data_IF_456407069948
#
_entry.id   IF_456407069948
#
_cell.length_a   1.000
_cell.length_b   1.000
_cell.length_c   1.000
_cell.angle_alpha   90.00
_cell.angle_beta   90.00
_cell.angle_gamma   90.00
#
_symmetry.space_group_name_H-M   'P 1'
#
loop_
_entity.id
_entity.type
_entity.pdbx_description
1 polymer ?
#
# COMPACT_ATOMS: atom_id res chain seq x y z
N UNK A 1 1.02 -22.10 -12.32
CA UNK A 1 0.45 -20.97 -13.68
C UNK A 1 0.04 -19.93 -12.08
N UNK A 2 0.96 -19.38 -12.21
CA UNK A 2 0.81 -18.04 -11.43
C UNK A 2 -0.45 -16.47 -11.74
N UNK A 3 -1.19 -17.50 -11.38
CA UNK A 3 -2.49 -16.19 -11.51
C UNK A 3 -2.32 -14.76 -11.17
N UNK A 4 -2.11 -13.99 -12.23
CA UNK A 4 -1.96 -12.45 -12.15
C UNK A 4 -3.58 -11.88 -11.33
N UNK A 5 -3.96 -12.31 -10.22
CA UNK A 5 -4.87 -11.53 -9.60
C UNK A 5 -4.36 -10.03 -9.94
N UNK A 6 -4.44 -9.38 -10.99
CA UNK A 6 -4.62 -8.41 -10.98
C UNK A 6 -5.10 -7.66 -9.61
N UNK A 7 -4.53 -6.83 -8.44
CA UNK A 7 -4.84 -6.86 -7.41
C UNK A 7 -6.52 -5.54 -7.37
N UNK A 8 -7.24 -5.43 -8.06
CA UNK A 8 -8.57 -4.58 -7.79
C UNK A 8 -9.22 -4.15 -7.05
N UNK A 9 -8.51 -3.15 -6.11
CA UNK A 9 -9.10 -3.03 -4.76
C UNK A 9 -9.71 -1.69 -5.06
N UNK A 10 -10.88 -0.98 -4.44
CA UNK A 10 -11.77 -0.13 -5.04
C UNK A 10 -11.51 0.69 -3.32
N UNK A 11 -10.30 1.29 -3.32
CA UNK A 11 -9.51 2.34 -1.92
C UNK A 11 -10.86 3.24 -1.63
N UNK A 12 -11.28 4.21 -3.33
CA UNK A 12 -12.09 5.13 -2.73
C UNK A 12 -13.69 4.44 -1.81
N UNK A 13 -14.37 3.57 -2.42
CA UNK A 13 -15.78 2.98 -1.58
C UNK A 13 -14.87 2.46 -0.05
N UNK A 14 -13.93 1.35 0.13
CA UNK A 14 -13.47 0.88 1.43
C UNK A 14 -13.51 2.48 2.41
N UNK A 15 -12.77 3.46 1.54
CA UNK A 15 -12.42 4.65 2.58
C UNK A 15 -14.14 5.51 2.69
N UNK A 16 -15.01 5.64 1.74
CA UNK A 16 -15.93 5.70 1.67
C UNK A 16 -17.07 4.96 2.99
N UNK A 17 -16.67 3.89 3.31
CA UNK A 17 -17.63 2.40 4.38
C UNK A 17 -16.14 2.87 5.69
N UNK A 18 -15.05 3.73 5.68
CA UNK A 18 -14.62 3.94 6.37
C UNK A 18 -13.46 2.65 6.80
N UNK A 19 -13.18 2.14 5.72
CA UNK A 19 -11.59 0.92 5.60
C UNK A 19 -10.34 1.32 4.99
N UNK A 20 -9.46 0.54 5.53
CA UNK A 20 -8.44 1.32 4.36
C UNK A 20 -7.33 -0.20 4.69
N UNK A 21 -6.77 0.25 3.06
CA UNK A 21 -5.87 -1.35 2.85
C UNK A 21 -4.50 -0.74 3.39
N UNK A 22 -3.66 -1.85 4.25
CA UNK A 22 -2.67 -1.08 4.90
C UNK A 22 -1.98 -2.37 5.27
N UNK A 23 -0.38 -2.17 5.06
CA UNK A 23 0.35 -3.54 5.98
C UNK A 23 0.30 -3.62 7.20
N UNK A 24 0.57 -4.95 7.30
CA UNK A 24 0.04 -5.19 8.98
C UNK A 24 1.02 -5.10 9.88
N UNK A 25 2.04 -4.12 9.25
CA UNK A 25 2.91 -3.52 10.10
C UNK A 25 2.96 -2.04 10.47
N UNK A 26 1.59 -1.44 9.84
CA UNK A 26 1.32 -0.17 10.32
C UNK A 26 0.46 -0.41 11.38
N UNK A 27 0.39 -1.13 12.44
CA UNK A 27 -0.26 -1.31 13.71
C UNK A 27 0.19 -2.63 14.28
N UNK A 28 0.10 -2.72 15.46
CA UNK A 28 -0.38 -4.07 16.48
C UNK A 28 -1.36 -4.71 15.59
N UNK A 29 -1.89 -5.83 15.19
CA UNK A 29 -2.64 -6.48 14.46
C UNK A 29 -2.40 -7.92 14.89
N UNK A 30 -3.31 -8.69 14.92
CA UNK A 30 -3.41 -10.22 15.02
C UNK A 30 -3.19 -10.39 13.58
N UNK A 31 -1.82 -11.70 13.77
CA UNK A 31 -1.44 -11.65 12.54
C UNK A 31 -2.11 -13.18 11.69
N UNK A 32 -2.48 -13.19 10.44
CA UNK A 32 -2.55 -14.97 9.87
C UNK A 32 -1.11 -14.78 9.37
N UNK A 33 -1.24 -16.53 9.44
CA UNK A 33 0.06 -16.98 8.93
C UNK A 33 0.03 -16.70 7.54
N UNK A 34 -0.52 -15.71 6.85
CA UNK A 34 -0.72 -15.74 5.11
C UNK A 34 0.59 -15.08 4.88
N UNK A 35 1.29 -14.90 3.58
CA UNK A 35 2.31 -14.61 3.00
C UNK A 35 2.45 -13.62 2.52
N UNK A 36 0.84 -12.99 2.30
CA UNK A 36 1.01 -11.23 2.18
C UNK A 36 -0.22 -10.75 2.82
N UNK A 37 0.90 -10.00 4.06
CA UNK A 37 0.31 -9.15 5.18
C UNK A 37 -0.12 -7.84 4.50
N UNK A 38 -1.45 -7.85 4.11
CA UNK A 38 -2.01 -6.72 3.26
C UNK A 38 -3.71 -6.95 4.27
N UNK A 39 -3.98 -5.81 5.44
CA UNK A 39 -5.51 -6.32 6.13
C UNK A 39 -5.85 -4.66 5.64
N UNK A 40 -7.22 -5.33 5.76
CA UNK A 40 -8.22 -3.97 5.76
C UNK A 40 -8.18 -3.57 7.27
N UNK A 41 -8.28 -2.19 7.61
CA UNK A 41 -8.31 -1.91 9.16
C UNK A 41 -9.78 -0.74 9.00
N UNK A 42 -10.08 -0.43 9.93
CA UNK A 42 -10.71 0.69 9.97
C UNK A 42 -10.07 2.11 9.95
N UNK A 43 -10.71 3.03 10.14
CA UNK A 43 -9.91 4.35 9.89
C UNK A 43 -11.22 5.38 10.44
N UNK A 44 -10.79 5.95 11.69
CA UNK A 44 -12.23 6.65 12.42
C UNK A 44 -11.89 8.38 11.90
N UNK A 45 -11.08 8.42 11.25
CA UNK A 45 -10.62 10.17 10.98
C UNK A 45 -10.22 10.17 10.14
N UNK A 46 -10.19 11.73 9.34
CA UNK A 46 -9.44 12.22 7.72
C UNK A 46 -8.92 11.37 6.43
N UNK A 47 -10.73 10.34 6.59
CA UNK A 47 -10.39 9.44 4.85
C UNK A 47 -10.11 9.76 3.97
N UNK A 48 -10.19 10.97 3.47
CA UNK A 48 -10.03 11.15 2.13
C UNK A 48 -8.35 11.66 2.17
N UNK A 49 -7.58 11.92 3.03
CA UNK A 49 -6.27 12.00 2.71
C UNK A 49 -5.50 11.01 3.71
N UNK A 50 -6.05 9.81 4.13
CA UNK A 50 -5.47 8.69 4.85
C UNK A 50 -4.17 8.80 3.76
N UNK A 51 -4.53 8.19 2.67
CA UNK A 51 -3.39 7.26 1.87
C UNK A 51 -2.25 8.32 1.56
N UNK A 52 -2.57 9.82 0.87
CA UNK A 52 -1.67 11.11 1.15
C UNK A 52 -0.61 11.08 2.08
N UNK A 53 -1.27 11.24 3.66
CA UNK A 53 -0.69 10.88 4.64
C UNK A 53 0.25 10.47 4.76
N UNK A 54 -0.33 9.12 4.52
CA UNK A 54 1.02 7.20 4.90
C UNK A 54 1.64 7.38 3.62
N UNK A 55 1.96 7.81 2.40
CA UNK A 55 2.66 8.37 1.24
C UNK A 55 3.60 8.87 1.94
N UNK A 56 3.25 10.66 2.33
CA UNK A 56 4.10 11.76 2.69
C UNK A 56 4.84 10.90 3.66
N UNK A 57 3.96 9.73 4.75
CA UNK A 57 4.96 9.76 5.81
C UNK A 57 6.01 8.95 5.85
N UNK A 58 5.68 8.07 4.40
CA UNK A 58 7.23 6.87 4.32
C UNK A 58 8.40 7.16 3.36
N UNK A 59 7.47 8.40 2.42
CA UNK A 59 8.19 8.89 1.41
C UNK A 59 9.32 10.56 1.58
N UNK A 60 7.96 11.20 2.86
CA UNK A 60 8.50 12.74 2.65
C UNK A 60 8.48 13.11 1.32
N UNK A 61 7.53 12.79 0.58
CA UNK A 61 6.91 13.44 -0.87
C UNK A 61 5.45 13.55 -0.73
N UNK A 62 4.64 14.63 -1.21
CA UNK A 62 3.43 15.35 -1.34
C UNK A 62 2.97 14.82 -2.54
N UNK A 63 1.54 13.89 -2.92
CA UNK A 63 1.01 13.65 -3.93
C UNK A 63 -0.27 14.09 -3.74
N UNK A 64 -0.51 13.97 -5.50
CA UNK A 64 -2.21 14.91 -5.28
C UNK A 64 -3.32 13.49 -5.45
N UNK A 65 -4.09 14.39 -4.78
CA UNK A 65 -5.49 13.00 -4.31
C UNK A 65 -6.09 12.52 -5.14
N UNK A 66 -5.67 12.84 -6.48
CA UNK A 66 -6.53 11.95 -8.06
C UNK A 66 -5.43 10.78 -8.25
N UNK A 67 -3.88 10.53 -8.14
CA UNK A 67 -3.22 10.34 -8.51
C UNK A 67 -2.48 9.06 -6.84
N UNK A 68 -2.87 9.07 -5.99
CA UNK A 68 -2.27 8.64 -4.35
C UNK A 68 -3.50 7.00 -4.96
N UNK A 69 -4.47 6.60 -5.20
CA UNK A 69 -4.79 5.17 -5.08
C UNK A 69 -4.29 4.38 -6.29
N UNK A 70 -4.05 5.17 -7.19
CA UNK A 70 -3.21 4.37 -8.54
C UNK A 70 -1.85 4.06 -7.91
N UNK A 71 -0.98 5.41 -7.22
CA UNK A 71 0.05 5.17 -6.55
C UNK A 71 0.85 3.91 -5.50
N UNK A 72 -0.36 3.97 -4.72
CA UNK A 72 -0.30 2.84 -3.65
C UNK A 72 -1.02 1.67 -3.98
N UNK A 73 -1.73 1.46 -5.25
CA UNK A 73 -1.86 0.07 -6.14
C UNK A 73 -0.56 -0.26 -6.47
N UNK A 74 0.30 0.45 -7.16
CA UNK A 74 1.74 0.51 -7.51
C UNK A 74 2.52 -0.48 -6.95
N UNK A 75 2.83 0.60 -5.57
CA UNK A 75 3.58 -0.07 -4.13
C UNK A 75 3.28 -1.14 -3.80
N UNK A 76 2.03 -1.49 -3.64
CA UNK A 76 1.06 -2.76 -3.10
C UNK A 76 1.85 -3.83 -3.73
N UNK A 77 1.64 -3.92 -5.44
CA UNK A 77 2.22 -4.49 -5.96
C UNK A 77 3.86 -5.12 -6.22
N UNK A 78 4.23 -3.72 -6.17
CA UNK A 78 5.54 -3.77 -6.21
C UNK A 78 6.40 -4.75 -4.88
N UNK A 79 5.73 -4.19 -3.89
CA UNK A 79 6.10 -4.95 -2.41
C UNK A 79 5.79 -6.80 -2.66
N UNK A 80 4.98 -6.63 -3.14
CA UNK A 80 4.31 -8.58 -3.35
C UNK A 80 5.45 -8.44 -4.46
N UNK A 81 5.41 -8.36 -5.49
CA UNK A 81 6.97 -9.14 -6.35
C UNK A 81 8.46 -8.78 -5.63
N UNK A 82 8.72 -7.41 -4.87
CA UNK A 82 10.11 -7.80 -4.40
C UNK A 82 9.90 -8.78 -3.25
N UNK A 83 8.99 -9.07 -2.51
CA UNK A 83 8.74 -10.17 -1.66
C UNK A 83 9.03 -11.77 -1.98
N UNK A 84 8.17 -11.94 -3.17
CA UNK A 84 8.03 -13.59 -3.99
C UNK A 84 10.17 -13.51 -4.61
N UNK A 85 10.44 -12.10 -5.01
CA UNK A 85 11.68 -12.18 -5.44
C UNK A 85 12.95 -12.37 -4.37
N UNK A 86 13.29 -11.84 -3.13
CA UNK A 86 13.51 -11.20 -1.75
C UNK A 86 13.17 -12.86 -0.97
N UNK A 87 12.58 -13.83 -0.99
CA UNK A 87 11.73 -15.43 -0.60
C UNK A 87 11.85 -14.80 1.09
N UNK A 88 11.03 -13.06 1.29
CA UNK A 88 11.22 -12.77 2.42
C UNK A 88 9.97 -11.36 2.46
N UNK A 89 9.08 -11.11 3.67
CA UNK A 89 7.99 -10.11 3.71
C UNK A 89 9.41 -8.84 3.55
N UNK A 90 8.93 -8.16 2.81
CA UNK A 90 9.65 -6.78 2.66
C UNK A 90 8.61 -5.60 3.75
N UNK A 91 9.14 -4.73 4.26
CA UNK A 91 8.38 -4.00 5.00
C UNK A 91 7.55 -2.68 3.59
N UNK A 92 6.27 -2.25 4.19
CA UNK A 92 5.82 -0.73 2.78
C UNK A 92 6.10 -0.04 2.78
N UNK A 93 7.03 0.48 3.63
CA UNK A 93 7.79 1.22 3.62
C UNK A 93 8.86 1.17 2.66
N UNK A 94 9.53 0.10 3.24
CA UNK A 94 10.92 0.10 2.07
C UNK A 94 10.57 -0.01 0.35
N UNK A 95 9.44 -0.95 0.28
CA UNK A 95 8.73 -0.66 -1.24
C UNK A 95 8.20 0.21 -1.82
N UNK A 96 7.94 1.09 -1.06
CA UNK A 96 7.01 2.70 -0.90
C UNK A 96 8.56 3.22 -2.15
N UNK A 97 10.12 3.17 -1.18
CA UNK A 97 10.76 4.40 -1.00
C UNK A 97 11.55 3.82 -2.09
N UNK A 98 11.38 2.32 -2.57
CA UNK A 98 12.10 1.63 -3.64
C UNK A 98 11.42 1.80 -5.06
N UNK A 99 10.16 1.77 -4.61
CA UNK A 99 8.98 2.26 -6.15
C UNK A 99 9.27 3.65 -6.13
N UNK A 100 9.65 4.54 -5.65
CA UNK A 100 9.87 5.82 -5.61
C UNK A 100 11.08 6.07 -6.53
N UNK A 101 11.81 5.76 -5.84
CA UNK A 101 13.35 5.80 -6.25
C UNK A 101 14.05 5.05 -7.59
N UNK A 102 12.95 4.03 -8.16
CA UNK A 102 13.12 3.15 -9.38
C UNK A 102 12.18 3.16 -10.23
N UNK A 103 10.92 3.59 -9.58
CA UNK A 103 10.05 3.25 -10.64
C UNK A 103 8.94 4.16 -11.07
N UNK A 104 8.86 5.17 -9.95
CA UNK A 104 8.11 6.37 -10.34
C UNK A 104 8.52 8.10 -11.02
N UNK A 105 9.61 7.57 -11.04
CA UNK A 105 11.15 9.00 -11.87
C UNK A 105 9.76 9.96 -11.93
N UNK A 106 9.48 10.73 -11.42
CA UNK A 106 8.90 12.30 -11.89
C UNK A 106 8.41 12.24 -13.36
N UNK A 107 7.44 11.70 -13.57
CA UNK A 107 6.86 12.38 -14.77
C UNK A 107 6.41 13.92 -14.37
#
# INVERSE_FOLDING_TARGET
MTTNNDLQINFENLLKLGYAVIDIRYKDYDLCPDSHKLVIARVDSDRDEFYQDMLKQYTAIEFKANEVSEIWTDILKHKVKMSSVLSRDISIKVAALDYIETVYTKR
#
